data_IF_070323245005
#
_entry.id   IF_070323245005
#
_cell.length_a   1.000
_cell.length_b   1.000
_cell.length_c   1.000
_cell.angle_alpha   90.00
_cell.angle_beta   90.00
_cell.angle_gamma   90.00
#
_symmetry.space_group_name_H-M   'P 1'
#
loop_
_entity.id
_entity.type
_entity.pdbx_description
1 polymer ?
#
# COMPACT_ATOMS: atom_id res chain seq x y z
N UNK A 1 7.46 11.32 -1.81
CA UNK A 1 6.60 10.21 -0.52
C UNK A 1 5.15 10.87 -0.16
N UNK A 2 4.41 10.10 -1.08
CA UNK A 2 2.96 10.62 -0.32
C UNK A 2 2.56 9.89 0.45
N UNK A 3 1.60 10.33 1.85
CA UNK A 3 1.47 9.24 2.61
C UNK A 3 -0.08 10.66 3.37
N UNK A 4 -0.31 9.59 4.30
CA UNK A 4 -1.88 10.39 5.26
C UNK A 4 -0.85 11.23 6.08
N UNK A 5 -1.82 11.53 7.12
CA UNK A 5 -1.34 12.38 8.03
C UNK A 5 -1.13 11.75 9.45
N UNK A 6 -0.48 10.62 9.07
CA UNK A 6 -0.79 9.51 10.38
C UNK A 6 0.52 10.20 11.57
N UNK A 7 0.43 10.00 12.66
CA UNK A 7 1.43 10.13 13.64
C UNK A 7 2.89 10.05 13.03
N UNK A 8 2.95 8.86 12.60
CA UNK A 8 4.18 8.04 12.14
C UNK A 8 5.12 8.80 11.02
N UNK A 9 3.99 9.24 10.30
CA UNK A 9 4.35 10.19 9.05
C UNK A 9 5.00 11.45 9.00
N UNK A 10 4.04 12.73 10.23
CA UNK A 10 4.11 13.52 10.75
C UNK A 10 5.68 13.77 11.75
N UNK A 11 6.14 12.65 12.35
CA UNK A 11 6.82 12.57 13.16
C UNK A 11 8.54 13.40 12.60
N UNK A 12 9.24 14.13 13.01
CA UNK A 12 10.66 15.02 12.78
C UNK A 12 11.31 14.11 12.21
N UNK A 13 11.21 12.36 12.94
CA UNK A 13 12.60 11.27 12.78
C UNK A 13 12.00 10.77 10.84
N UNK A 14 11.15 10.89 10.97
CA UNK A 14 10.39 10.24 9.51
C UNK A 14 10.73 11.34 8.20
N UNK A 15 10.32 12.83 8.83
CA UNK A 15 10.65 13.91 7.93
C UNK A 15 12.08 14.29 7.48
N UNK A 16 13.13 13.91 8.49
CA UNK A 16 14.57 14.49 8.22
C UNK A 16 14.61 13.22 7.79
N UNK A 17 14.65 11.99 7.58
CA UNK A 17 15.00 10.75 6.92
C UNK A 17 14.87 11.22 5.64
N UNK A 18 13.10 11.75 5.22
CA UNK A 18 12.92 11.81 3.73
C UNK A 18 13.87 13.13 3.34
N UNK A 19 14.17 14.30 3.87
CA UNK A 19 14.98 15.43 3.53
C UNK A 19 16.67 14.76 3.30
N UNK A 20 17.13 14.30 4.37
CA UNK A 20 18.45 13.46 3.77
C UNK A 20 18.73 12.69 2.67
N UNK A 21 17.37 11.95 2.02
CA UNK A 21 17.63 11.04 0.93
C UNK A 21 16.86 12.02 -0.30
N UNK A 22 16.50 13.10 -0.18
CA UNK A 22 16.10 13.61 -1.12
C UNK A 22 14.98 14.04 -1.85
N UNK A 23 14.02 13.56 -0.48
CA UNK A 23 12.48 13.31 -0.88
C UNK A 23 11.86 14.33 -0.49
N UNK A 24 10.88 15.29 -1.34
CA UNK A 24 9.65 16.00 -1.07
C UNK A 24 8.79 14.56 -0.68
N UNK A 25 8.35 15.52 0.35
CA UNK A 25 7.33 14.86 1.41
C UNK A 25 5.56 15.75 0.94
N UNK A 26 4.48 15.04 0.56
CA UNK A 26 3.32 15.55 0.33
C UNK A 26 2.21 15.05 1.58
N UNK A 27 1.61 15.16 1.73
CA UNK A 27 0.78 14.78 2.89
C UNK A 27 -1.22 14.66 2.14
N UNK A 28 -1.78 13.59 1.96
CA UNK A 28 -3.26 14.04 1.89
C UNK A 28 -3.83 15.15 2.59
N UNK A 29 -4.67 16.14 2.40
CA UNK A 29 -5.51 16.97 2.86
C UNK A 29 -6.67 16.37 3.99
N UNK A 30 -6.83 16.85 5.49
CA UNK A 30 -7.90 16.46 6.46
C UNK A 30 -9.21 16.81 5.39
N UNK A 31 -10.28 15.19 4.62
CA UNK A 31 -11.24 15.52 4.06
C UNK A 31 -10.94 15.08 2.42
N UNK A 32 -9.95 14.98 2.12
CA UNK A 32 -9.38 14.33 0.66
C UNK A 32 -8.90 13.78 0.26
N UNK A 33 -9.54 11.94 0.68
CA UNK A 33 -8.91 10.60 0.78
C UNK A 33 -8.89 10.35 -0.62
N UNK A 34 -9.24 10.82 -1.85
CA UNK A 34 -9.01 10.29 -3.54
C UNK A 34 -7.31 10.32 -3.17
N UNK A 35 -6.57 10.47 -2.74
CA UNK A 35 -4.94 10.79 -3.04
C UNK A 35 -4.59 9.29 -1.80
N UNK A 36 -5.33 8.88 -1.29
CA UNK A 36 -4.81 7.78 -0.43
C UNK A 36 -5.91 6.67 -0.70
N UNK A 37 -6.85 6.99 -1.81
CA UNK A 37 -7.62 5.28 -1.88
C UNK A 37 -6.85 4.51 -2.76
N UNK A 38 -5.86 4.38 -3.54
CA UNK A 38 -5.27 3.41 -3.81
C UNK A 38 -4.74 2.37 -2.77
N UNK A 39 -3.91 2.94 -1.74
CA UNK A 39 -3.57 2.39 -0.33
C UNK A 39 -4.87 1.89 0.43
N UNK A 40 -5.83 2.77 0.66
CA UNK A 40 -6.96 2.42 1.71
C UNK A 40 -7.56 0.89 0.50
N UNK A 41 -7.59 1.32 -0.71
CA UNK A 41 -8.10 -0.70 -1.79
C UNK A 41 -6.95 -1.14 -1.79
N UNK A 42 -5.55 -1.32 -1.30
CA UNK A 42 -4.90 -2.30 -0.82
C UNK A 42 -5.16 -3.22 0.17
N UNK A 43 -5.18 -2.04 1.50
CA UNK A 43 -5.03 -2.63 2.45
C UNK A 43 -6.94 -3.55 2.81
N UNK A 44 -8.04 -2.80 2.26
CA UNK A 44 -9.33 -2.97 2.37
C UNK A 44 -8.92 -4.68 2.12
N UNK A 45 -8.53 -5.00 0.92
CA UNK A 45 -8.57 -6.44 -0.12
C UNK A 45 -8.18 -7.26 0.83
N UNK A 46 -6.84 -6.56 1.31
CA UNK A 46 -5.97 -7.28 2.22
C UNK A 46 -6.62 -8.27 3.25
N UNK A 47 -7.55 -7.34 4.30
CA UNK A 47 -8.05 -7.64 5.15
C UNK A 47 -9.01 -8.00 5.21
N UNK A 48 -10.04 -8.03 4.12
CA UNK A 48 -11.69 -8.37 3.63
C UNK A 48 -11.41 -9.67 3.21
N UNK A 49 -10.34 -10.05 2.25
CA UNK A 49 -10.25 -11.03 1.30
C UNK A 49 -8.98 -11.97 1.46
N UNK A 50 -8.22 -11.66 2.13
CA UNK A 50 -6.56 -12.78 2.21
C UNK A 50 -6.72 -12.93 4.07
N UNK A 51 -6.36 -11.97 4.69
CA UNK A 51 -6.18 -11.97 6.56
C UNK A 51 -7.65 -12.94 6.68
N UNK A 52 -6.84 -14.28 7.41
CA UNK A 52 -8.32 -15.46 7.91
C UNK A 52 -8.65 -14.06 9.17
N UNK A 53 -10.03 -14.54 9.37
CA UNK A 53 -10.90 -14.14 10.18
C UNK A 53 -10.21 -14.30 11.67
N UNK A 54 -9.80 -15.29 11.86
CA UNK A 54 -9.47 -15.84 13.42
C UNK A 54 -7.97 -15.61 13.30
N UNK A 55 -7.24 -14.59 12.50
CA UNK A 55 -5.81 -14.03 12.48
C UNK A 55 -4.71 -15.21 12.39
N UNK A 56 -3.58 -15.06 12.79
CA UNK A 56 -2.30 -15.58 12.97
C UNK A 56 -2.23 -16.37 14.04
N UNK A 57 -1.53 -17.90 13.89
CA UNK A 57 -0.99 -18.09 15.36
C UNK A 57 0.24 -17.39 15.73
N UNK A 58 1.10 -17.16 14.38
CA UNK A 58 2.51 -16.61 14.52
C UNK A 58 2.82 -15.16 13.71
N UNK A 59 3.87 -14.30 14.17
CA UNK A 59 4.32 -13.50 13.50
C UNK A 59 4.93 -13.66 12.13
N UNK A 60 5.52 -14.94 12.11
CA UNK A 60 6.39 -15.53 11.08
C UNK A 60 5.68 -15.91 10.26
N UNK A 61 4.13 -16.84 10.43
CA UNK A 61 3.26 -17.27 9.47
C UNK A 61 2.14 -16.15 8.88
N UNK A 62 2.12 -15.20 9.55
CA UNK A 62 1.56 -13.50 9.05
C UNK A 62 2.71 -12.98 8.00
N UNK A 63 3.58 -13.16 7.92
CA UNK A 63 4.74 -12.03 7.44
C UNK A 63 4.72 -12.99 5.99
N UNK A 64 4.76 -14.21 6.13
CA UNK A 64 5.05 -15.10 4.93
C UNK A 64 3.69 -15.25 4.04
N UNK A 65 2.38 -15.51 4.79
CA UNK A 65 1.16 -15.17 3.96
C UNK A 65 1.11 -13.89 3.49
N UNK A 66 1.41 -12.31 4.09
CA UNK A 66 1.10 -10.95 3.79
C UNK A 66 2.42 -10.86 2.29
N UNK A 67 3.23 -11.23 2.67
CA UNK A 67 3.75 -11.44 1.59
C UNK A 67 3.61 -12.08 0.12
N UNK A 68 3.19 -13.62 0.26
CA UNK A 68 2.58 -14.02 -0.81
C UNK A 68 0.88 -13.34 -1.11
N UNK A 69 0.64 -12.68 -0.69
CA UNK A 69 -0.39 -11.70 -0.88
C UNK A 69 -0.14 -10.83 -1.56
N UNK A 70 1.27 -9.29 -1.14
CA UNK A 70 1.49 -8.81 -1.92
C UNK A 70 2.35 -9.00 -3.02
N UNK A 71 2.22 -10.61 -3.42
CA UNK A 71 2.91 -10.35 -4.70
C UNK A 71 1.84 -11.32 -5.97
N UNK A 72 0.75 -11.54 -5.31
CA UNK A 72 -0.51 -12.32 -5.84
C UNK A 72 -1.05 -10.73 -6.14
N UNK A 73 -1.66 -9.73 -5.40
CA UNK A 73 -1.69 -8.26 -5.79
C UNK A 73 -1.30 -8.43 -6.77
N UNK A 74 0.42 -7.57 -7.02
CA UNK A 74 1.38 -7.13 -7.69
C UNK A 74 1.28 -7.47 -9.14
N UNK A 75 1.15 -8.97 -9.11
CA UNK A 75 1.36 -9.74 -10.49
C UNK A 75 0.31 -10.34 -10.89
N UNK A 76 -1.04 -10.90 -10.47
CA UNK A 76 -1.51 -11.73 -10.79
C UNK A 76 -3.63 -11.13 -10.69
N UNK A 77 -3.54 -10.13 -9.32
CA UNK A 77 -4.73 -9.47 -9.26
C UNK A 77 -5.18 -8.65 -10.17
N UNK A 78 -6.19 -8.86 -10.78
CA UNK A 78 -7.28 -8.03 -12.09
C UNK A 78 -7.44 -6.68 -11.20
N UNK A 79 -7.10 -5.61 -11.83
CA UNK A 79 -7.45 -4.23 -11.59
C UNK A 79 -8.69 -3.50 -12.28
N UNK A 80 -9.84 -3.21 -11.89
CA UNK A 80 -10.91 -2.61 -13.06
C UNK A 80 -10.41 -1.01 -13.82
N UNK A 81 -9.91 -0.06 -12.78
CA UNK A 81 -8.83 0.89 -13.02
C UNK A 81 -8.14 0.56 -13.67
N UNK A 82 -6.90 -0.58 -14.18
CA UNK A 82 -6.14 -0.94 -15.23
C UNK A 82 -6.43 -1.74 -15.86
N UNK A 83 -7.95 -1.66 -17.19
CA UNK A 83 -8.20 -2.72 -17.65
C UNK A 83 -8.28 -4.02 -17.41
N UNK A 84 -8.08 -4.04 -15.69
CA UNK A 84 -8.14 -5.85 -15.46
C UNK A 84 -7.24 -5.95 -16.06
N UNK A 85 -5.81 -5.26 -15.68
CA UNK A 85 -4.72 -6.31 -15.99
C UNK A 85 -4.46 -5.64 -14.34
N UNK A 86 -3.31 -6.66 -14.12
CA UNK A 86 -2.30 -6.64 -12.32
C UNK A 86 -1.51 -4.96 -12.45
N UNK A 87 -1.18 -4.63 -11.26
CA UNK A 87 -0.35 -3.50 -11.38
C UNK A 87 1.03 -3.61 -12.54
N UNK A 88 1.67 -5.08 -12.01
CA UNK A 88 2.89 -4.71 -12.73
C UNK A 88 2.43 -5.16 -14.46
N UNK A 89 1.44 -5.90 -15.14
CA UNK A 89 1.56 -5.77 -15.75
C UNK A 89 0.82 -4.10 -16.65
N UNK A 90 0.58 -3.26 -16.03
CA UNK A 90 -0.58 -2.30 -16.07
C UNK A 90 0.92 -1.51 -16.57
N UNK A 91 2.14 -1.24 -15.74
CA UNK A 91 3.39 -0.37 -15.50
C UNK A 91 4.11 -1.35 -16.52
N UNK A 92 4.33 -2.42 -16.99
CA UNK A 92 5.39 -2.72 -18.21
C UNK A 92 4.34 -2.45 -19.53
N UNK A 93 3.26 -1.96 -19.59
CA UNK A 93 2.90 -1.36 -20.97
C UNK A 93 2.46 0.10 -21.10
N UNK A 94 2.72 0.60 -20.02
CA UNK A 94 2.98 1.99 -20.01
C UNK A 94 4.42 2.88 -20.31
N UNK A 95 5.48 1.71 -19.81
CA UNK A 95 6.77 2.10 -20.11
C UNK A 95 7.06 2.19 -21.68
#
# INVERSE_FOLDING_TARGET
FHSDQGCQYTSHKFRNELLEHGHRQSMSRKGECWDNAPMERFFGSLKSEWVPETGYDSEHEARVDVQRYVTRYNTIRPHSYNDYWSPIAREKRAA
#
